data_IF_114312891725
#
_entry.id   IF_114312891725
#
_cell.length_a   1.000
_cell.length_b   1.000
_cell.length_c   1.000
_cell.angle_alpha   90.00
_cell.angle_beta   90.00
_cell.angle_gamma   90.00
#
_symmetry.space_group_name_H-M   'P 1'
#
loop_
_entity.id
_entity.type
_entity.pdbx_description
1 polymer ?
#
# COMPACT_ATOMS: atom_id res chain seq x y z
N UNK A 1 11.27 2.06 5.06
CA UNK A 1 11.67 2.36 3.95
C UNK A 1 13.55 3.51 4.38
N UNK A 2 13.80 3.51 3.75
CA UNK A 2 15.14 4.34 3.80
C UNK A 2 15.21 6.03 2.66
N UNK A 3 13.84 6.30 1.78
CA UNK A 3 13.70 7.24 1.38
C UNK A 3 11.98 7.10 0.43
N UNK A 4 11.55 8.91 0.62
CA UNK A 4 10.27 8.54 -0.02
C UNK A 4 10.56 9.15 -1.80
N UNK A 5 9.65 9.03 -2.55
CA UNK A 5 9.62 9.36 -3.92
C UNK A 5 8.02 9.89 -4.09
N UNK A 6 7.74 11.19 -4.19
CA UNK A 6 6.55 11.60 -4.61
C UNK A 6 6.75 12.58 -5.85
N UNK A 7 6.52 11.57 -6.83
CA UNK A 7 6.53 11.80 -8.91
C UNK A 7 5.64 12.92 -9.14
N UNK A 8 4.09 13.03 -7.61
CA UNK A 8 3.07 13.94 -7.93
C UNK A 8 2.81 14.45 -6.25
N UNK A 9 2.22 14.82 -6.23
CA UNK A 9 1.19 15.76 -5.02
C UNK A 9 -0.30 15.64 -5.11
N UNK A 10 -0.72 15.87 -4.14
CA UNK A 10 -2.29 15.92 -4.02
C UNK A 10 -2.93 14.11 -3.86
N UNK A 11 -4.70 13.95 -3.74
CA UNK A 11 -5.23 13.36 -3.44
C UNK A 11 -6.32 13.66 -3.39
N UNK A 12 -7.64 12.38 -3.59
CA UNK A 12 -8.94 12.51 -3.15
C UNK A 12 -9.35 11.78 -2.61
N UNK A 13 -10.46 11.85 -1.31
CA UNK A 13 -10.86 11.10 -0.15
C UNK A 13 -11.34 9.87 -1.51
N UNK A 14 -11.13 8.67 -0.43
CA UNK A 14 -11.99 7.19 -0.82
C UNK A 14 -12.46 6.85 0.16
N UNK A 15 -12.19 6.39 1.41
CA UNK A 15 -12.75 6.11 2.63
C UNK A 15 -12.51 7.00 3.53
N UNK A 16 -12.82 6.51 5.19
CA UNK A 16 -12.84 7.50 6.30
C UNK A 16 -11.68 7.73 6.90
N UNK A 17 -10.47 6.57 6.22
CA UNK A 17 -9.19 6.63 6.43
C UNK A 17 -8.41 8.04 6.14
N UNK A 18 -9.18 8.88 5.31
CA UNK A 18 -8.80 10.28 4.34
C UNK A 18 -8.97 11.24 5.39
N UNK A 19 -10.19 11.43 6.03
CA UNK A 19 -10.68 12.05 6.92
C UNK A 19 -9.40 13.72 7.39
N UNK A 20 -9.24 12.43 8.12
CA UNK A 20 -7.60 13.13 8.92
C UNK A 20 -6.48 12.89 8.21
N UNK A 21 -6.25 13.18 6.82
CA UNK A 21 -5.12 12.70 5.70
C UNK A 21 -4.27 13.68 7.00
N UNK A 22 -3.35 13.27 6.45
CA UNK A 22 -1.74 14.38 6.89
C UNK A 22 -1.15 14.70 6.20
N UNK A 23 -1.04 14.25 4.87
CA UNK A 23 -0.85 14.98 3.53
C UNK A 23 -1.99 16.48 3.59
N UNK A 24 -3.23 16.20 3.09
CA UNK A 24 -3.84 16.97 2.71
C UNK A 24 -3.92 18.91 4.00
N UNK A 25 -3.53 17.68 5.51
CA UNK A 25 -2.80 18.85 6.51
C UNK A 25 -1.83 19.73 6.22
N UNK A 26 -0.18 19.00 5.67
CA UNK A 26 1.05 19.61 4.68
C UNK A 26 0.20 20.09 3.76
N UNK A 27 -0.82 20.12 2.93
CA UNK A 27 -0.81 20.52 1.92
C UNK A 27 -1.19 22.18 2.20
N UNK A 28 -2.01 21.84 2.86
CA UNK A 28 -2.93 23.50 3.51
C UNK A 28 -1.81 24.29 4.22
N UNK A 29 -1.17 23.50 5.18
CA UNK A 29 -0.05 24.23 5.47
C UNK A 29 0.89 25.15 4.44
N UNK A 30 0.85 24.54 3.43
CA UNK A 30 2.24 25.08 2.59
C UNK A 30 0.80 25.68 1.48
N UNK A 31 -0.41 26.74 1.45
CA UNK A 31 -1.64 27.11 0.57
C UNK A 31 -1.24 26.57 -0.69
N UNK A 32 -1.32 25.07 -0.31
CA UNK A 32 -1.63 24.50 -1.69
C UNK A 32 -3.46 23.36 -1.81
N UNK A 33 -3.94 23.58 -2.71
CA UNK A 33 -5.05 22.36 -2.77
C UNK A 33 -4.69 21.23 -3.35
N UNK A 34 -5.03 20.04 -2.06
CA UNK A 34 -4.66 19.05 -2.08
C UNK A 34 -5.21 18.03 -2.87
N UNK A 35 -6.91 18.44 -3.59
CA UNK A 35 -7.91 17.91 -4.49
C UNK A 35 -7.19 17.75 -5.86
N UNK A 36 -6.45 18.80 -6.10
CA UNK A 36 -5.82 19.19 -7.62
C UNK A 36 -4.55 18.10 -7.54
N UNK A 37 -3.76 17.14 -8.32
CA UNK A 37 -2.84 16.80 -8.55
C UNK A 37 -1.69 17.41 -8.96
N UNK A 38 -1.01 17.94 -8.31
CA UNK A 38 0.76 18.56 -9.32
C UNK A 38 1.84 17.65 -9.97
N UNK A 39 2.16 17.23 -11.13
CA UNK A 39 3.23 16.77 -10.85
C UNK A 39 4.63 17.61 -10.37
N UNK A 40 5.52 16.77 -9.78
CA UNK A 40 6.82 17.24 -9.14
C UNK A 40 7.57 18.33 -10.19
N UNK A 41 8.01 18.45 -9.75
CA UNK A 41 9.79 19.08 -10.62
C UNK A 41 10.00 18.28 -11.27
N UNK A 42 11.21 18.59 -12.21
CA UNK A 42 11.53 16.96 -13.02
C UNK A 42 12.66 16.57 -12.09
N UNK A 43 13.64 17.88 -10.95
CA UNK A 43 14.95 17.53 -10.41
C UNK A 43 13.92 16.24 -9.25
N UNK A 44 12.77 16.53 -8.82
CA UNK A 44 12.04 15.45 -7.67
C UNK A 44 10.98 13.74 -8.74
N UNK A 45 11.38 14.19 -9.44
CA UNK A 45 10.10 13.32 -10.30
C UNK A 45 11.27 12.09 -10.94
N UNK A 46 12.35 12.84 -11.38
CA UNK A 46 13.92 11.85 -11.89
C UNK A 46 14.71 11.66 -10.90
N UNK A 47 14.55 12.06 -9.70
CA UNK A 47 15.35 11.33 -8.65
C UNK A 47 16.03 10.00 -8.51
N UNK A 48 14.91 8.50 -8.80
CA UNK A 48 15.43 7.42 -8.71
C UNK A 48 16.60 7.78 -9.42
N UNK A 49 16.52 7.93 -10.76
CA UNK A 49 17.21 7.42 -11.74
C UNK A 49 18.78 8.14 -11.32
N UNK A 50 18.92 9.27 -10.50
CA UNK A 50 20.39 9.59 -9.51
C UNK A 50 21.22 8.80 -8.50
N UNK A 51 19.98 8.26 -8.33
CA UNK A 51 20.16 7.17 -6.46
C UNK A 51 21.39 6.37 -6.48
N UNK A 52 22.59 6.48 -6.06
CA UNK A 52 23.41 4.98 -7.03
C UNK A 52 23.35 3.93 -5.89
N UNK A 53 22.94 4.42 -4.77
CA UNK A 53 23.48 3.32 -3.50
C UNK A 53 21.87 2.68 -3.45
N UNK A 54 21.43 1.18 -3.79
CA UNK A 54 20.16 0.49 -3.57
C UNK A 54 19.41 1.88 -2.02
N UNK A 55 18.38 1.46 -2.30
CA UNK A 55 17.01 2.42 -1.51
C UNK A 55 15.73 1.29 -1.35
N UNK A 56 14.81 1.20 -0.09
CA UNK A 56 13.75 1.30 -0.16
C UNK A 56 13.15 2.45 -0.35
N UNK A 57 11.98 2.69 -1.16
CA UNK A 57 11.21 3.87 -1.41
C UNK A 57 9.89 3.34 -1.32
N UNK A 58 9.43 4.39 -0.27
CA UNK A 58 7.97 4.65 -0.39
C UNK A 58 7.29 5.98 -1.32
N UNK A 59 6.63 5.09 -2.07
CA UNK A 59 6.25 6.03 -3.54
C UNK A 59 4.35 6.31 -2.76
N UNK A 60 5.46 7.81 -3.30
CA UNK A 60 3.62 8.47 -3.14
C UNK A 60 3.13 8.43 -1.41
N UNK A 61 4.10 9.03 -0.79
CA UNK A 61 3.65 9.41 1.02
C UNK A 61 2.73 10.43 0.78
N UNK A 62 2.57 11.76 0.25
CA UNK A 62 1.84 12.91 0.20
C UNK A 62 0.88 12.52 -1.43
N UNK A 63 0.32 11.69 -1.99
CA UNK A 63 -0.83 11.09 -3.00
C UNK A 63 -0.97 9.63 -2.84
N UNK A 64 -1.92 8.96 -4.16
CA UNK A 64 -1.70 8.17 -4.49
C UNK A 64 -1.41 7.69 -5.82
N UNK A 65 -0.15 6.83 -6.19
CA UNK A 65 0.08 6.25 -7.47
C UNK A 65 -0.80 5.84 -8.13
N UNK A 66 -1.98 5.31 -7.99
CA UNK A 66 -3.05 4.97 -8.72
C UNK A 66 -4.15 5.79 -8.92
N UNK A 67 -3.99 7.28 -8.42
CA UNK A 67 -4.99 8.38 -8.64
C UNK A 67 -5.11 8.67 -9.88
N UNK A 68 -6.35 8.54 -10.77
CA UNK A 68 -7.00 9.03 -11.73
C UNK A 68 -5.93 10.33 -12.69
N UNK A 69 -5.76 11.17 -11.66
CA UNK A 69 -5.16 12.62 -12.00
C UNK A 69 -4.25 12.24 -12.67
N UNK A 70 -3.29 11.24 -12.33
CA UNK A 70 -1.87 11.05 -12.22
C UNK A 70 -1.39 9.99 -13.64
N UNK A 71 -2.57 9.98 -14.52
CA UNK A 71 -2.62 9.15 -15.58
C UNK A 71 -1.49 9.67 -16.89
N UNK A 72 -1.27 11.06 -16.73
CA UNK A 72 -0.52 11.27 -18.07
C UNK A 72 0.44 11.54 -17.42
N UNK A 73 1.06 11.02 -16.11
CA UNK A 73 2.47 10.82 -15.53
C UNK A 73 3.03 9.48 -15.09
N UNK A 74 1.95 8.69 -15.11
CA UNK A 74 1.88 7.36 -14.24
C UNK A 74 3.34 6.54 -15.43
N UNK A 75 2.75 6.99 -16.71
CA UNK A 75 3.92 5.60 -17.51
C UNK A 75 5.35 6.34 -17.39
N UNK A 76 5.40 7.55 -17.72
CA UNK A 76 7.01 7.84 -16.99
C UNK A 76 7.49 7.68 -15.94
N UNK A 77 6.48 7.89 -15.03
CA UNK A 77 7.11 7.23 -13.57
C UNK A 77 7.20 5.56 -13.40
N UNK A 78 5.93 4.74 -14.20
CA UNK A 78 6.78 3.24 -14.15
C UNK A 78 7.89 3.42 -14.82
N UNK A 79 8.02 3.99 -16.08
CA UNK A 79 9.50 3.30 -16.77
C UNK A 79 10.32 4.05 -15.87
N UNK A 80 10.66 5.03 -15.03
CA UNK A 80 11.53 5.43 -13.82
C UNK A 80 11.73 4.01 -13.20
N UNK A 81 11.08 3.51 -12.35
CA UNK A 81 10.84 2.41 -11.86
C UNK A 81 11.62 1.24 -12.43
N UNK A 82 11.07 0.81 -13.94
CA UNK A 82 11.34 -0.46 -14.39
C UNK A 82 13.05 0.01 -14.92
N UNK A 83 13.90 1.21 -15.35
CA UNK A 83 15.17 1.51 -15.90
C UNK A 83 16.22 1.56 -13.94
N UNK A 84 15.24 1.43 -12.88
CA UNK A 84 16.22 1.65 -11.84
C UNK A 84 15.98 0.35 -10.30
N UNK A 85 16.25 -1.06 -11.12
CA UNK A 85 15.35 -2.28 -10.42
C UNK A 85 16.65 -2.68 -9.30
N UNK A 86 17.71 -2.06 -8.85
CA UNK A 86 18.52 -1.62 -8.22
C UNK A 86 17.59 -1.35 -6.44
N UNK A 87 16.49 -0.47 -6.91
CA UNK A 87 15.81 0.17 -5.93
C UNK A 87 14.95 -1.20 -5.61
N UNK A 88 14.01 -0.89 -4.15
CA UNK A 88 12.92 -1.86 -4.09
C UNK A 88 11.83 -0.48 -3.53
N UNK A 89 10.77 -0.46 -4.38
CA UNK A 89 9.54 -0.01 -4.32
C UNK A 89 8.24 0.22 -3.44
N UNK A 90 8.40 0.64 -3.01
CA UNK A 90 6.60 0.35 -1.77
C UNK A 90 5.75 0.69 -2.64
N UNK A 91 4.42 0.64 -2.87
CA UNK A 91 3.46 1.50 -3.58
C UNK A 91 2.32 0.74 -2.86
N UNK A 92 1.94 1.87 -2.34
CA UNK A 92 0.56 1.57 -0.97
C UNK A 92 -0.31 2.48 -1.80
N UNK A 93 -1.68 2.08 -1.88
CA UNK A 93 -2.79 2.78 -2.40
C UNK A 93 -4.25 2.38 -1.84
N UNK A 94 -5.37 2.95 -1.69
CA UNK A 94 -6.41 2.81 -1.20
C UNK A 94 -7.21 2.27 -2.78
N UNK A 95 -6.83 2.31 -3.66
CA UNK A 95 -7.15 2.22 -5.47
C UNK A 95 -6.90 0.79 -5.76
N UNK A 96 -6.87 -0.45 -5.13
CA UNK A 96 -6.19 -1.52 -5.74
C UNK A 96 -7.10 -2.14 -6.74
N UNK A 97 -8.04 -1.89 -7.38
CA UNK A 97 -8.50 -2.06 -8.77
C UNK A 97 -8.01 -1.23 -9.97
N UNK A 98 -7.62 0.00 -9.58
CA UNK A 98 -6.35 0.27 -10.56
C UNK A 98 -5.34 0.00 -10.44
N UNK A 99 -4.56 -0.46 -9.71
CA UNK A 99 -3.66 -0.96 -9.19
C UNK A 99 -3.69 -2.57 -10.00
N UNK A 100 -4.15 -3.34 -10.10
CA UNK A 100 -4.55 -4.22 -10.84
C UNK A 100 -4.23 -4.33 -12.64
N UNK A 101 -5.64 -3.62 -12.79
CA UNK A 101 -5.33 -2.76 -13.98
C UNK A 101 -4.16 -2.42 -14.74
N UNK A 102 -3.62 -1.88 -13.88
CA UNK A 102 -1.78 -1.68 -14.21
C UNK A 102 -1.42 -2.82 -14.40
N UNK A 103 -1.56 -3.74 -13.34
CA UNK A 103 -0.55 -4.37 -13.61
C UNK A 103 -0.75 -5.51 -14.85
N UNK A 104 -2.09 -5.61 -15.08
CA UNK A 104 -2.71 -6.65 -16.29
C UNK A 104 -1.77 -5.60 -17.70
N UNK A 105 -1.99 -4.47 -17.62
CA UNK A 105 -1.73 -3.69 -18.94
C UNK A 105 0.19 -3.73 -19.53
N UNK A 106 0.28 -4.08 -17.49
CA UNK A 106 2.14 -2.94 -17.96
C UNK A 106 3.39 -4.18 -17.32
N UNK A 107 2.57 -5.13 -16.64
CA UNK A 107 3.30 -6.08 -15.81
C UNK A 107 3.60 -5.61 -14.11
N UNK A 108 4.10 -6.74 -13.27
CA UNK A 108 4.22 -6.27 -12.12
C UNK A 108 5.79 -6.49 -11.79
N UNK A 109 6.83 -5.77 -11.88
CA UNK A 109 8.53 -5.79 -11.78
C UNK A 109 8.67 -6.43 -10.41
N UNK A 110 9.23 -7.37 -9.81
CA UNK A 110 9.95 -7.86 -8.88
C UNK A 110 10.28 -7.41 -7.25
N UNK A 111 10.91 -6.24 -7.71
CA UNK A 111 11.29 -5.02 -6.53
C UNK A 111 9.91 -4.05 -6.43
N UNK A 112 9.08 -4.27 -7.00
CA UNK A 112 8.42 -3.32 -6.71
C UNK A 112 7.20 -3.98 -5.58
N UNK A 113 7.15 -4.01 -4.55
CA UNK A 113 6.07 -4.66 -3.32
C UNK A 113 4.65 -3.82 -3.70
N UNK A 114 3.39 -4.11 -3.63
CA UNK A 114 2.10 -3.49 -3.72
C UNK A 114 1.44 -4.11 -2.42
N UNK A 115 0.71 -2.29 -2.11
CA UNK A 115 0.15 -2.63 -1.06
C UNK A 115 -1.13 -1.91 -1.11
N UNK A 116 -1.78 -2.17 0.19
CA UNK A 116 -3.58 -1.86 -0.18
C UNK A 116 -3.36 -0.99 1.64
N UNK A 117 -4.25 0.06 1.88
CA UNK A 117 -5.02 0.09 3.14
C UNK A 117 -6.06 0.05 3.56
N UNK A 118 -6.08 -0.56 4.82
CA UNK A 118 -7.61 -1.19 5.37
C UNK A 118 -7.60 -1.13 6.86
N UNK A 119 -8.55 0.62 6.42
CA UNK A 119 -9.06 1.29 7.69
C UNK A 119 -9.77 0.50 9.07
N UNK A 120 -10.58 -0.40 8.89
CA UNK A 120 -11.18 -1.35 9.26
C UNK A 120 -11.55 -2.62 7.99
N UNK A 121 -12.91 -3.50 9.60
CA UNK A 121 -13.32 -4.83 8.71
C UNK A 121 -13.99 -4.74 7.42
N UNK A 122 -14.45 -3.22 7.11
CA UNK A 122 -15.11 -3.10 5.97
C UNK A 122 -14.26 -2.99 4.67
N UNK A 123 -13.11 -2.57 4.72
CA UNK A 123 -12.31 -2.22 3.80
C UNK A 123 -11.50 -3.39 3.47
N UNK A 124 -11.76 -4.43 4.24
CA UNK A 124 -10.55 -5.44 4.56
C UNK A 124 -11.12 -5.99 2.87
N UNK A 125 -12.31 -6.31 2.28
CA UNK A 125 -11.89 -7.18 0.82
C UNK A 125 -10.84 -6.37 0.11
N UNK A 126 -10.40 -5.19 -0.06
CA UNK A 126 -9.24 -4.83 -0.97
C UNK A 126 -8.46 -5.62 -0.88
N UNK A 127 -8.33 -6.52 0.04
CA UNK A 127 -6.93 -7.39 -0.29
C UNK A 127 -7.45 -8.92 -1.56
N UNK A 128 -8.84 -8.77 -0.96
CA UNK A 128 -8.83 -9.64 -2.48
C UNK A 128 -8.37 -9.19 -3.86
N UNK A 129 -9.12 -8.01 -3.73
CA UNK A 129 -8.62 -7.47 -5.12
C UNK A 129 -6.58 -7.48 -4.97
N UNK A 130 -5.80 -6.93 -4.14
CA UNK A 130 -5.02 -7.11 -4.05
C UNK A 130 -4.03 -8.30 -4.21
N UNK A 131 -4.80 -9.47 -3.80
CA UNK A 131 -4.43 -10.58 -4.57
C UNK A 131 -3.97 -10.98 -5.73
N UNK A 132 -4.61 -10.09 -7.21
CA UNK A 132 -4.68 -10.61 -7.95
C UNK A 132 -3.42 -9.54 -8.65
N UNK A 133 -2.59 -8.79 -8.25
CA UNK A 133 -1.60 -8.00 -8.19
C UNK A 133 -0.08 -9.11 -8.42
N UNK A 134 0.30 -9.43 -9.45
CA UNK A 134 1.82 -10.81 -9.50
C UNK A 134 2.54 -9.82 -8.86
N UNK A 135 2.83 -9.48 -7.57
CA UNK A 135 3.98 -8.78 -6.97
C UNK A 135 4.15 -10.04 -5.97
N UNK A 136 6.01 -9.97 -5.84
CA UNK A 136 6.50 -11.24 -5.12
C UNK A 136 6.05 -10.72 -3.42
N UNK A 137 6.15 -9.37 -3.32
CA UNK A 137 5.69 -8.89 -1.93
C UNK A 137 4.42 -8.01 -2.11
N UNK A 138 3.69 -8.56 -1.19
CA UNK A 138 2.59 -7.44 -0.74
C UNK A 138 2.21 -7.53 0.61
N UNK A 139 1.72 -5.87 0.72
CA UNK A 139 1.67 -5.80 2.01
C UNK A 139 0.11 -5.01 2.69
N UNK A 140 -0.22 -4.81 3.64
CA UNK A 140 -1.60 -4.21 3.99
C UNK A 140 -0.97 -3.14 4.99
N UNK A 141 -1.52 -1.99 5.07
CA UNK A 141 -1.48 -1.10 6.00
C UNK A 141 -2.85 -0.93 7.01
N UNK A 142 -2.47 -1.49 7.75
CA UNK A 142 -3.77 -1.25 8.64
C UNK A 142 -3.82 0.45 9.04
N UNK A 143 -3.81 1.45 8.54
CA UNK A 143 -3.69 2.95 8.96
C UNK A 143 -4.07 3.76 8.16
N UNK A 144 -5.21 4.80 8.82
CA UNK A 144 -4.98 4.18 10.14
C UNK A 144 -5.98 3.44 11.01
N UNK A 145 -5.59 2.51 11.39
CA UNK A 145 -6.58 2.05 12.35
C UNK A 145 -8.05 2.45 12.97
N UNK A 146 -8.73 2.57 12.63
CA UNK A 146 -10.04 2.97 13.19
C UNK A 146 -11.11 2.06 13.50
N UNK A 147 -10.60 0.67 13.56
CA UNK A 147 -11.40 -0.56 14.07
C UNK A 147 -10.86 -1.59 14.37
N UNK A 148 -10.69 -2.68 15.15
CA UNK A 148 -10.65 -4.19 14.95
C UNK A 148 -10.81 -4.47 13.37
N UNK A 149 -9.94 -5.43 13.02
CA UNK A 149 -9.84 -5.67 11.84
C UNK A 149 -8.92 -7.06 11.48
N UNK A 150 -10.57 -8.45 11.32
CA UNK A 150 -9.32 -9.45 11.07
C UNK A 150 -8.99 -9.95 9.46
N UNK A 151 -7.55 -10.11 9.49
CA UNK A 151 -7.26 -10.45 8.29
C UNK A 151 -6.42 -12.04 8.37
N UNK A 152 -7.02 -12.75 9.08
CA UNK A 152 -6.80 -14.48 9.17
C UNK A 152 -7.36 -14.95 7.68
N UNK A 153 -8.44 -14.59 7.22
CA UNK A 153 -8.83 -15.07 5.85
C UNK A 153 -8.40 -14.49 4.62
N UNK A 154 -7.46 -13.42 5.02
CA UNK A 154 -6.14 -12.65 3.83
C UNK A 154 -5.21 -13.48 4.11
N UNK A 155 -4.68 -13.85 5.02
CA UNK A 155 -3.26 -14.52 5.38
C UNK A 155 -2.83 -15.57 3.70
N UNK A 156 -3.68 -16.58 3.65
CA UNK A 156 -3.92 -17.56 2.74
C UNK A 156 -5.11 -17.86 1.91
N UNK A 157 -4.24 -17.63 0.90
CA UNK A 157 -5.44 -17.37 -0.52
C UNK A 157 -4.75 -18.34 -1.12
N UNK A 158 -5.91 -19.13 -1.97
CA UNK A 158 -5.23 -19.65 -3.26
C UNK A 158 -5.15 -18.79 -3.95
N UNK A 159 -4.26 -19.37 -5.65
CA UNK A 159 -4.36 -18.42 -6.86
C UNK A 159 -4.96 -19.03 -7.40
N UNK A 160 -5.85 -19.58 -7.24
CA UNK A 160 -6.98 -20.19 -8.23
C UNK A 160 -6.83 -21.18 -9.34
N UNK A 161 -5.62 -22.17 -9.24
CA UNK A 161 -5.00 -22.99 -9.87
C UNK A 161 -4.49 -24.25 -8.61
N UNK A 162 -4.97 -24.28 -7.97
CA UNK A 162 -5.46 -25.43 -6.83
C UNK A 162 -6.54 -26.29 -7.12
N UNK A 163 -5.92 -27.77 -7.63
CA UNK A 163 -7.27 -28.43 -7.38
C UNK A 163 -7.44 -29.22 -5.84
N UNK A 164 -8.35 -28.82 -5.28
CA UNK A 164 -8.64 -29.68 -3.62
C UNK A 164 -8.07 -31.00 -4.03
N UNK A 165 -7.74 -31.60 -3.19
CA UNK A 165 -7.67 -33.24 -2.68
C UNK A 165 -8.56 -33.86 -1.89
N UNK A 166 -8.79 -34.83 -1.85
CA UNK A 166 -9.86 -35.06 -0.93
C UNK A 166 -9.30 -35.69 0.36
N UNK A 167 -7.84 -35.97 0.43
CA UNK A 167 -6.94 -35.81 1.78
C UNK A 167 -6.48 -34.43 2.55
N UNK A 168 -7.22 -32.86 1.80
CA UNK A 168 -6.96 -31.51 1.93
C UNK A 168 -7.68 -30.77 1.17
N UNK A 169 -9.33 -30.89 1.56
CA UNK A 169 -10.08 -30.12 0.89
C UNK A 169 -9.70 -28.11 1.15
N UNK A 170 -8.54 -27.83 1.73
CA UNK A 170 -8.36 -26.80 1.57
C UNK A 170 -7.27 -26.66 1.00
N UNK A 171 -7.38 -25.95 0.05
CA UNK A 171 -6.24 -25.78 -1.10
C UNK A 171 -4.99 -25.49 -0.54
N UNK A 172 -3.88 -26.43 -1.14
CA UNK A 172 -2.54 -26.78 -0.70
C UNK A 172 -1.59 -25.33 -1.52
N UNK A 173 -2.03 -24.39 -1.96
CA UNK A 173 -1.34 -23.42 -1.83
C UNK A 173 -0.93 -22.85 -0.63
N UNK A 174 0.51 -23.11 -0.66
CA UNK A 174 1.29 -22.52 0.57
C UNK A 174 1.65 -21.32 0.27
N UNK A 175 1.31 -20.27 -0.11
CA UNK A 175 1.68 -18.79 -0.93
C UNK A 175 0.80 -18.28 0.15
N UNK A 176 1.65 -16.96 1.10
CA UNK A 176 1.29 -16.13 1.86
C UNK A 176 0.74 -15.19 0.94
N UNK A 177 -0.97 -14.70 1.04
CA UNK A 177 -1.39 -13.72 0.37
C UNK A 177 -0.81 -12.36 0.45
N UNK A 178 -0.21 -12.14 1.70
CA UNK A 178 -0.23 -11.00 2.19
C UNK A 178 1.77 -11.60 3.09
N UNK A 179 2.32 -10.88 2.62
CA UNK A 179 3.87 -11.05 3.10
C UNK A 179 3.95 -10.45 4.29
N UNK A 180 3.56 -9.36 4.53
CA UNK A 180 4.03 -7.90 5.62
C UNK A 180 2.46 -6.96 5.94
N UNK A 181 2.60 -6.61 6.86
CA UNK A 181 1.32 -6.09 7.91
C UNK A 181 1.91 -4.81 8.60
N UNK A 182 1.75 -3.74 8.34
CA UNK A 182 1.64 -2.08 9.22
C UNK A 182 0.35 -1.91 9.96
N UNK A 183 0.55 -1.41 11.28
CA UNK A 183 -0.52 -1.36 11.93
C UNK A 183 -0.43 0.51 12.58
N UNK A 184 -1.01 1.57 12.24
CA UNK A 184 -0.72 2.67 13.22
C UNK A 184 -2.30 3.36 13.55
N UNK A 185 -1.90 4.14 14.48
CA UNK A 185 -3.01 5.01 15.28
C UNK A 185 -3.06 6.15 13.78
N UNK A 186 -3.87 7.02 13.75
CA UNK A 186 -3.92 8.11 13.18
C UNK A 186 -3.09 9.37 13.87
N UNK A 187 -2.76 10.16 12.61
CA UNK A 187 -1.36 11.34 13.28
C UNK A 187 -2.58 12.39 13.30
N UNK A 188 -1.75 13.55 14.01
CA UNK A 188 -2.38 15.15 13.87
C UNK A 188 -3.09 15.25 15.14
N UNK A 189 -3.28 16.58 15.13
CA UNK A 189 -4.16 17.52 15.96
C UNK A 189 -5.49 16.80 16.16
N UNK A 190 -6.04 15.77 15.11
CA UNK A 190 -7.60 15.75 15.32
C UNK A 190 -7.82 14.00 14.74
N UNK A 191 -6.41 13.48 15.17
CA UNK A 191 -6.30 11.98 15.43
C UNK A 191 -7.40 11.35 16.14
N UNK A 192 -8.52 10.66 15.74
CA UNK A 192 -9.01 9.99 16.28
C UNK A 192 -8.58 8.35 17.22
N UNK A 193 -8.98 8.45 18.48
CA UNK A 193 -7.71 7.11 18.89
C UNK A 193 -8.43 5.95 18.45
N UNK A 194 -7.24 5.30 18.32
CA UNK A 194 -6.72 3.64 18.12
C UNK A 194 -6.73 2.71 19.96
N UNK A 195 -7.58 1.84 19.77
CA UNK A 195 -7.83 0.85 21.14
C UNK A 195 -6.43 0.24 20.68
N UNK A 196 -5.59 -0.14 21.84
CA UNK A 196 -4.35 -0.71 21.96
C UNK A 196 -4.78 -2.03 21.54
N UNK A 197 -6.05 -2.82 22.06
CA UNK A 197 -6.00 -3.96 21.96
C UNK A 197 -6.81 -4.64 20.27
N UNK A 198 -6.63 -3.42 19.39
CA UNK A 198 -6.91 -3.75 18.01
C UNK A 198 -5.27 -4.10 17.45
N UNK A 199 -4.68 -3.01 18.07
CA UNK A 199 -2.79 -3.47 17.62
C UNK A 199 -2.42 -4.88 17.74
N UNK A 200 -3.02 -5.56 19.21
CA UNK A 200 -2.53 -6.43 19.48
C UNK A 200 -2.91 -7.51 19.18
N UNK A 201 -4.40 -7.71 18.86
CA UNK A 201 -5.30 -8.29 18.00
C UNK A 201 -4.62 -9.12 17.17
N UNK A 202 -4.33 -8.10 15.89
CA UNK A 202 -3.52 -7.86 14.75
C UNK A 202 -2.53 -8.52 14.72
N UNK A 203 -1.22 -7.70 15.88
CA UNK A 203 -0.34 -8.67 16.05
C UNK A 203 -0.40 -10.16 15.97
N UNK A 204 -1.43 -11.03 16.88
CA UNK A 204 -1.22 -12.16 17.47
C UNK A 204 -1.83 -12.57 16.35
N UNK A 205 -2.82 -12.05 15.23
CA UNK A 205 -3.01 -12.98 14.16
C UNK A 205 -1.95 -13.11 13.20
N UNK A 206 -0.92 -11.85 13.08
CA UNK A 206 0.27 -12.29 11.77
C UNK A 206 1.60 -12.85 12.42
N UNK A 207 1.26 -12.64 13.95
CA UNK A 207 2.70 -14.52 14.25
C UNK A 207 1.77 -15.44 14.54
N UNK A 208 0.61 -15.90 14.44
CA UNK A 208 0.19 -17.12 14.12
C UNK A 208 0.53 -17.62 12.71
N UNK A 209 -0.08 -17.07 11.95
CA UNK A 209 0.24 -16.50 10.04
C UNK A 209 1.55 -16.78 10.02
N UNK A 210 2.52 -16.20 10.85
CA UNK A 210 4.35 -16.20 9.99
C UNK A 210 4.08 -14.52 9.65
N UNK A 211 3.42 -13.98 9.15
CA UNK A 211 3.74 -12.94 9.00
C UNK A 211 3.82 -11.85 9.74
N UNK A 212 5.67 -11.25 8.78
CA UNK A 212 5.77 -9.78 9.82
C UNK A 212 4.70 -8.81 10.30
N UNK A 213 5.11 -8.17 11.29
CA UNK A 213 4.47 -6.98 11.76
C UNK A 213 4.84 -6.26 12.36
N UNK A 214 4.14 -4.97 11.80
CA UNK A 214 5.04 -3.62 12.20
C UNK A 214 4.11 -2.81 13.01
N UNK A 215 4.11 -2.41 13.79
CA UNK A 215 3.53 -0.82 14.70
C UNK A 215 3.99 0.12 14.57
N UNK A 216 3.71 1.18 14.12
CA UNK A 216 4.10 2.13 13.62
C UNK A 216 4.22 3.67 14.48
N UNK A 217 3.04 3.39 15.06
CA UNK A 217 2.34 4.32 16.06
C UNK A 217 1.00 3.67 16.75
N UNK A 218 0.67 4.55 17.75
CA UNK A 218 -0.36 4.44 18.57
C UNK A 218 -1.16 5.70 18.37
#
# INVERSE_FOLDING_TARGET
CTSTWNPWQGCTNVSPGCDNCYAESLAKRWGKDFTTLHRSADATFHAPLRWKAPKRIFTCSISDFFHKQADPWREEAWNIILKTPQHTYQILTKRPGLMVAWAEKHGWPEHVWAGTSVESQKYAPRLDVLARVPAKVRFVSVEPMLGPVDLVPYFFKCSGTCVPTEENPQCACKGLAINWAIAGGESGSHARPMAPDWARSLRNQCQAAGVPYFLKQL
#
